data_IF_668866119820
#
_entry.id   IF_668866119820
#
_cell.length_a   1.000
_cell.length_b   1.000
_cell.length_c   1.000
_cell.angle_alpha   90.00
_cell.angle_beta   90.00
_cell.angle_gamma   90.00
#
_symmetry.space_group_name_H-M   'P 1'
#
loop_
_entity.id
_entity.type
_entity.pdbx_description
1 polymer ?
#
# COMPACT_ATOMS: atom_id res chain seq x y z
N UNK A 1 -20.29 25.63 60.57
CA UNK A 1 -18.75 25.96 60.90
C UNK A 1 -17.90 24.67 61.00
N UNK A 2 -17.70 24.45 59.59
CA UNK A 2 -16.72 25.28 59.32
C UNK A 2 -14.99 24.61 58.89
N UNK A 3 -14.65 23.72 57.98
CA UNK A 3 -13.23 23.45 58.13
C UNK A 3 -12.08 23.48 58.27
N UNK A 4 -11.02 23.13 58.84
CA UNK A 4 -9.76 23.31 59.09
C UNK A 4 -9.10 22.99 57.53
N UNK A 5 -8.37 23.73 56.86
CA UNK A 5 -7.74 23.23 55.47
C UNK A 5 -6.72 22.68 56.03
N UNK A 6 -5.69 21.91 55.43
CA UNK A 6 -4.18 21.74 55.58
C UNK A 6 -3.68 22.72 54.14
N UNK A 7 -2.02 22.83 54.92
CA UNK A 7 -1.18 23.42 53.99
C UNK A 7 -1.11 22.99 52.05
N UNK A 8 -1.32 24.21 51.86
CA UNK A 8 -0.71 23.69 50.02
C UNK A 8 0.59 23.37 50.11
N UNK A 9 0.60 22.27 49.83
CA UNK A 9 1.98 21.46 49.38
C UNK A 9 2.17 22.12 47.74
N UNK A 10 3.19 22.81 47.83
CA UNK A 10 3.35 23.34 46.36
C UNK A 10 4.58 21.68 45.33
N UNK A 11 3.44 21.48 44.66
CA UNK A 11 3.77 20.12 43.99
C UNK A 11 4.68 20.91 42.97
N UNK A 12 5.73 20.73 42.96
CA UNK A 12 7.00 20.94 42.27
C UNK A 12 6.78 20.16 41.20
N UNK A 13 6.14 20.82 39.63
CA UNK A 13 6.39 20.17 38.35
C UNK A 13 7.74 19.96 37.92
N UNK A 14 8.58 18.88 38.47
CA UNK A 14 9.69 18.82 37.36
C UNK A 14 9.32 18.57 36.10
N UNK A 15 9.13 20.28 35.36
CA UNK A 15 8.96 19.92 33.98
C UNK A 15 10.64 19.43 33.83
N UNK A 16 10.24 18.25 32.95
CA UNK A 16 11.17 17.28 32.22
C UNK A 16 11.15 18.07 30.58
N UNK A 17 11.92 19.29 30.76
CA UNK A 17 11.98 20.18 29.31
C UNK A 17 13.33 19.10 28.98
N UNK A 18 12.83 18.37 28.21
CA UNK A 18 14.34 17.79 26.76
C UNK A 18 14.50 19.07 26.04
N UNK A 19 15.62 19.38 25.92
CA UNK A 19 16.13 20.40 25.80
C UNK A 19 15.94 20.67 24.12
N UNK A 20 15.23 21.22 23.34
CA UNK A 20 15.64 20.90 22.14
C UNK A 20 16.73 20.52 20.94
N UNK A 21 16.09 19.47 20.03
CA UNK A 21 17.52 19.21 19.31
C UNK A 21 18.14 20.15 19.11
N UNK A 22 19.59 20.26 19.34
CA UNK A 22 20.65 21.33 18.60
C UNK A 22 19.95 21.39 17.14
N UNK A 23 20.13 22.54 16.56
CA UNK A 23 20.64 23.00 15.16
C UNK A 23 20.70 22.18 14.38
N UNK A 24 22.61 21.59 14.63
CA UNK A 24 22.79 21.58 13.93
C UNK A 24 22.03 19.74 13.78
N UNK A 25 21.50 18.84 14.53
CA UNK A 25 21.36 17.83 14.13
C UNK A 25 19.82 17.61 13.46
N UNK A 26 18.71 18.98 14.12
CA UNK A 26 17.80 19.13 13.48
C UNK A 26 17.78 19.65 12.01
N UNK A 27 18.92 19.90 11.25
CA UNK A 27 19.37 20.63 10.01
C UNK A 27 20.02 19.25 9.40
N UNK A 28 20.44 18.27 9.85
CA UNK A 28 20.65 17.15 9.03
C UNK A 28 20.12 16.54 8.85
N UNK A 29 19.09 15.86 9.63
CA UNK A 29 18.15 14.90 8.84
C UNK A 29 17.18 15.22 8.11
N UNK A 30 17.05 16.65 8.02
CA UNK A 30 15.72 17.11 7.02
C UNK A 30 16.04 16.94 5.25
N UNK A 31 17.01 16.98 4.64
CA UNK A 31 18.02 16.15 4.02
C UNK A 31 18.23 14.82 3.52
N UNK A 32 18.23 14.47 4.51
CA UNK A 32 18.23 13.00 4.63
C UNK A 32 16.76 12.46 4.25
N UNK A 33 15.70 12.58 4.90
CA UNK A 33 14.05 12.54 4.73
C UNK A 33 14.07 12.92 3.46
N UNK A 34 14.04 14.15 3.28
CA UNK A 34 13.79 14.23 1.96
C UNK A 34 14.31 13.51 0.36
N UNK A 35 15.39 13.16 0.91
CA UNK A 35 15.86 12.14 -0.23
C UNK A 35 15.02 10.68 0.16
N UNK A 36 15.06 10.33 1.15
CA UNK A 36 14.77 8.69 1.57
C UNK A 36 13.33 9.03 0.63
N UNK A 37 12.41 10.25 1.08
CA UNK A 37 11.34 10.36 0.63
C UNK A 37 10.70 9.77 -0.96
N UNK A 38 11.82 10.72 -1.57
CA UNK A 38 11.60 10.92 -2.85
C UNK A 38 12.25 9.25 -3.30
N UNK A 39 12.65 9.19 -2.79
CA UNK A 39 13.36 7.06 -3.62
C UNK A 39 12.38 6.36 -3.17
N UNK A 40 12.13 6.06 -1.85
CA UNK A 40 10.82 5.51 -1.84
C UNK A 40 9.41 5.72 -2.73
N UNK A 41 9.25 7.17 -2.71
CA UNK A 41 7.92 7.63 -3.47
C UNK A 41 8.36 6.99 -4.97
N UNK A 42 9.20 7.75 -5.52
CA UNK A 42 10.09 6.45 -6.89
C UNK A 42 9.63 5.20 -6.65
N UNK A 43 9.78 4.37 -5.73
CA UNK A 43 9.84 2.89 -5.66
C UNK A 43 7.88 2.17 -5.21
N UNK A 44 7.20 3.75 -4.52
CA UNK A 44 6.05 3.43 -4.76
C UNK A 44 5.07 3.60 -6.01
N UNK A 45 6.04 4.45 -6.72
CA UNK A 45 5.29 4.33 -8.01
C UNK A 45 5.93 3.39 -9.07
N UNK A 46 6.88 2.79 -8.92
CA UNK A 46 7.29 1.26 -9.75
C UNK A 46 5.97 -0.04 -9.29
N UNK A 47 5.89 -0.09 -7.97
CA UNK A 47 4.79 -0.90 -7.57
C UNK A 47 3.79 -0.37 -8.07
N UNK A 48 3.21 0.69 -8.07
CA UNK A 48 1.82 0.63 -8.75
C UNK A 48 1.58 0.78 -10.11
N UNK A 49 2.83 0.78 -10.80
CA UNK A 49 2.27 0.03 -12.29
C UNK A 49 2.69 -1.28 -12.09
N UNK A 50 3.29 -2.11 -11.12
CA UNK A 50 3.72 -3.64 -11.30
C UNK A 50 1.95 -3.99 -10.80
N UNK A 51 1.59 -3.40 -9.76
CA UNK A 51 -0.06 -3.55 -9.83
C UNK A 51 -0.90 -3.24 -10.78
N UNK A 52 -0.98 -2.58 -11.46
CA UNK A 52 -1.93 -2.39 -12.81
C UNK A 52 -1.65 -3.30 -13.62
N UNK A 53 -0.32 -3.75 -14.20
CA UNK A 53 0.18 -4.61 -15.06
C UNK A 53 -0.45 -6.06 -14.75
N UNK A 54 -0.63 -6.53 -13.40
CA UNK A 54 -0.71 -8.04 -12.82
C UNK A 54 -2.33 -7.99 -12.48
N UNK A 55 -3.26 -6.70 -12.13
CA UNK A 55 -3.98 -6.49 -12.07
C UNK A 55 -5.07 -6.37 -13.74
N UNK A 56 -4.30 -6.01 -14.54
CA UNK A 56 -4.54 -6.23 -16.36
C UNK A 56 -4.60 -8.00 -16.59
N UNK A 57 -3.42 -8.52 -16.20
CA UNK A 57 -2.97 -9.80 -16.48
C UNK A 57 -4.39 -10.77 -15.56
N UNK A 58 -4.67 -10.49 -14.60
CA UNK A 58 -5.79 -11.25 -14.12
C UNK A 58 -7.15 -11.19 -14.35
N UNK A 59 -7.05 -9.82 -14.75
CA UNK A 59 -8.36 -9.73 -15.46
C UNK A 59 -8.96 -10.23 -17.02
N UNK A 60 -7.73 -10.36 -17.63
CA UNK A 60 -7.35 -11.27 -19.06
C UNK A 60 -7.77 -12.56 -18.95
N UNK A 61 -6.63 -13.28 -17.59
CA UNK A 61 -7.30 -14.64 -17.11
C UNK A 61 -8.47 -15.18 -16.61
N UNK A 62 -9.14 -13.89 -15.99
CA UNK A 62 -10.40 -14.25 -15.40
C UNK A 62 -11.43 -14.04 -17.39
N UNK A 63 -11.53 -13.31 -17.94
CA UNK A 63 -11.71 -13.32 -19.26
C UNK A 63 -11.75 -14.96 -20.00
N UNK A 64 -10.26 -15.20 -19.66
CA UNK A 64 -10.28 -16.47 -20.93
C UNK A 64 -11.04 -17.59 -20.76
N UNK A 65 -11.24 -17.54 -18.36
CA UNK A 65 -11.89 -18.65 -17.84
C UNK A 65 -12.93 -18.83 -18.70
N UNK A 66 -13.95 -17.42 -18.55
CA UNK A 66 -15.13 -17.32 -18.95
C UNK A 66 -15.48 -17.45 -20.33
N UNK A 67 -14.55 -17.11 -21.29
CA UNK A 67 -14.74 -17.20 -22.66
C UNK A 67 -14.71 -19.00 -23.24
N UNK A 68 -14.11 -19.60 -22.85
CA UNK A 68 -13.74 -21.06 -22.22
C UNK A 68 -14.74 -21.38 -21.95
N UNK A 69 -15.24 -21.68 -20.94
CA UNK A 69 -16.45 -21.88 -20.18
C UNK A 69 -17.61 -22.21 -21.21
N UNK A 70 -17.91 -20.49 -21.87
CA UNK A 70 -19.02 -20.64 -22.73
C UNK A 70 -18.78 -21.35 -24.17
N UNK A 71 -17.46 -21.04 -24.55
CA UNK A 71 -17.29 -21.93 -25.57
C UNK A 71 -17.78 -23.15 -25.53
N UNK A 72 -17.18 -23.91 -24.13
CA UNK A 72 -17.93 -25.20 -23.87
C UNK A 72 -19.60 -25.61 -24.09
N UNK A 73 -20.01 -24.48 -23.14
CA UNK A 73 -21.38 -24.71 -23.23
C UNK A 73 -22.16 -24.61 -24.41
N UNK A 74 -21.91 -23.85 -25.11
CA UNK A 74 -22.31 -23.42 -26.39
C UNK A 74 -21.62 -24.33 -27.78
N UNK A 75 -20.75 -25.34 -26.96
CA UNK A 75 -20.61 -26.31 -28.18
C UNK A 75 -21.50 -27.26 -28.78
N UNK A 76 -22.18 -28.26 -28.56
CA UNK A 76 -23.67 -28.53 -28.67
C UNK A 76 -24.64 -28.40 -30.27
N UNK A 77 -24.10 -26.70 -29.72
CA UNK A 77 -24.98 -25.86 -30.98
C UNK A 77 -23.80 -25.13 -32.01
N UNK A 78 -22.66 -25.34 -31.65
CA UNK A 78 -21.91 -25.27 -32.84
C UNK A 78 -22.01 -26.15 -34.14
N UNK A 79 -21.65 -25.28 -35.58
CA UNK A 79 -21.48 -25.85 -36.66
C UNK A 79 -19.83 -26.15 -37.16
N UNK A 80 -19.99 -27.35 -37.37
CA UNK A 80 -18.41 -27.75 -37.44
C UNK A 80 -17.92 -27.75 -39.34
N UNK A 81 -18.98 -27.45 -40.11
CA UNK A 81 -18.68 -27.91 -40.96
C UNK A 81 -17.70 -28.87 -41.79
N UNK A 82 -16.92 -28.37 -42.19
CA UNK A 82 -16.09 -29.99 -43.05
C UNK A 82 -15.39 -30.67 -41.92
N UNK A 83 -15.60 -29.90 -40.69
CA UNK A 83 -15.23 -30.93 -39.39
C UNK A 83 -16.01 -32.05 -38.86
N UNK A 84 -17.23 -31.28 -39.53
CA UNK A 84 -18.35 -32.48 -38.60
C UNK A 84 -18.38 -33.93 -38.82
N UNK A 85 -17.55 -34.63 -39.67
CA UNK A 85 -17.03 -36.04 -40.22
C UNK A 85 -15.86 -36.28 -39.41
N UNK A 86 -15.64 -35.62 -38.72
CA UNK A 86 -14.55 -36.01 -37.72
C UNK A 86 -15.08 -36.58 -36.49
N UNK A 87 -14.34 -37.88 -35.74
CA UNK A 87 -14.97 -38.40 -34.94
C UNK A 87 -14.62 -38.00 -33.82
N UNK A 88 -15.51 -37.90 -32.91
CA UNK A 88 -15.21 -37.17 -31.53
C UNK A 88 -14.60 -35.54 -31.54
N UNK A 89 -14.90 -34.72 -32.38
CA UNK A 89 -14.11 -33.90 -32.91
C UNK A 89 -14.89 -32.65 -31.25
N UNK A 90 -15.96 -32.68 -30.86
CA UNK A 90 -17.20 -32.14 -30.21
C UNK A 90 -16.12 -32.50 -28.79
N UNK A 91 -16.06 -33.98 -28.52
CA UNK A 91 -15.54 -34.07 -27.05
C UNK A 91 -14.10 -33.99 -27.16
N UNK A 92 -13.01 -33.63 -27.91
CA UNK A 92 -11.93 -33.16 -27.85
C UNK A 92 -11.52 -31.92 -27.96
N UNK A 93 -12.57 -31.05 -28.56
CA UNK A 93 -12.51 -29.35 -28.35
C UNK A 93 -12.80 -29.23 -26.66
N UNK A 94 -14.04 -29.76 -26.08
CA UNK A 94 -14.49 -29.35 -24.81
C UNK A 94 -13.49 -29.90 -23.93
N UNK A 95 -12.42 -30.98 -23.91
CA UNK A 95 -11.66 -31.40 -23.45
C UNK A 95 -10.32 -30.63 -23.50
N UNK A 96 -10.19 -29.84 -24.35
CA UNK A 96 -9.39 -28.94 -24.97
C UNK A 96 -9.95 -27.77 -23.44
N UNK A 97 -10.95 -27.08 -24.36
CA UNK A 97 -11.63 -25.95 -23.27
C UNK A 97 -11.16 -25.85 -22.22
N UNK A 98 -11.76 -27.40 -21.59
CA UNK A 98 -11.76 -28.05 -19.94
C UNK A 98 -9.94 -27.83 -19.53
N UNK A 99 -9.18 -27.92 -20.04
CA UNK A 99 -7.56 -27.79 -19.99
C UNK A 99 -7.38 -26.41 -20.16
N UNK A 100 -7.87 -25.23 -20.53
CA UNK A 100 -8.07 -24.16 -20.69
C UNK A 100 -8.43 -23.38 -19.95
N UNK A 101 -9.26 -23.91 -19.07
CA UNK A 101 -10.28 -23.47 -18.11
C UNK A 101 -9.65 -23.45 -16.93
N UNK A 102 -8.56 -24.73 -16.62
CA UNK A 102 -7.99 -25.12 -15.26
C UNK A 102 -6.44 -24.12 -15.41
N UNK A 103 -6.06 -24.66 -16.80
CA UNK A 103 -4.64 -23.50 -16.87
C UNK A 103 -5.10 -21.96 -16.48
N UNK A 104 -6.14 -21.65 -17.16
CA UNK A 104 -6.37 -20.01 -16.84
C UNK A 104 -7.03 -19.79 -15.12
N UNK A 105 -7.72 -20.59 -14.54
CA UNK A 105 -7.42 -20.66 -13.04
C UNK A 105 -6.75 -20.66 -12.44
N UNK A 106 -5.46 -21.42 -12.67
CA UNK A 106 -4.00 -21.63 -12.01
C UNK A 106 -3.16 -20.24 -12.44
N UNK A 107 -3.01 -19.34 -13.27
CA UNK A 107 -2.61 -18.13 -13.77
C UNK A 107 -3.23 -17.11 -13.01
N UNK A 108 -4.66 -17.38 -12.80
CA UNK A 108 -5.38 -16.18 -12.09
C UNK A 108 -5.20 -16.42 -10.72
N UNK A 109 -4.73 -17.14 -10.26
CA UNK A 109 -4.47 -17.83 -8.45
C UNK A 109 -3.05 -16.92 -8.62
N UNK A 110 -2.27 -17.48 -9.13
CA UNK A 110 -0.43 -17.14 -9.22
C UNK A 110 -1.05 -15.28 -9.05
N UNK A 111 -1.83 -14.74 -10.03
CA UNK A 111 -2.03 -13.22 -10.43
C UNK A 111 -2.35 -12.57 -9.02
N UNK A 112 -3.35 -13.07 -8.68
CA UNK A 112 -4.15 -12.78 -7.16
C UNK A 112 -2.52 -12.90 -6.31
N UNK A 113 -2.22 -13.59 -5.86
CA UNK A 113 -0.59 -13.55 -5.05
C UNK A 113 -0.24 -12.97 -5.22
N UNK A 114 0.53 -12.48 -6.24
CA UNK A 114 1.22 -11.52 -7.27
C UNK A 114 0.94 -9.94 -6.51
N UNK A 115 -0.78 -9.69 -6.88
CA UNK A 115 -1.28 -8.47 -6.46
C UNK A 115 -1.19 -8.61 -5.09
N UNK A 116 -1.49 -8.97 -4.33
CA UNK A 116 -1.24 -8.99 -2.65
C UNK A 116 -0.07 -9.03 -2.40
N UNK A 117 0.90 -9.31 -2.50
CA UNK A 117 2.26 -9.09 -2.47
C UNK A 117 2.65 -7.78 -3.01
N UNK A 118 2.21 -7.56 -4.01
CA UNK A 118 2.44 -5.88 -4.51
C UNK A 118 2.01 -5.31 -3.22
N UNK A 119 0.69 -4.78 -2.97
CA UNK A 119 0.30 -4.12 -2.09
C UNK A 119 0.57 -4.56 -0.49
N UNK A 120 1.08 -5.25 -0.19
CA UNK A 120 2.15 -5.52 1.39
C UNK A 120 3.08 -4.79 0.86
N UNK A 121 3.99 -4.95 -0.09
CA UNK A 121 4.55 -4.43 -0.67
C UNK A 121 4.68 -2.30 -0.80
N UNK A 122 4.05 -2.25 -1.05
CA UNK A 122 3.29 -0.73 -0.94
C UNK A 122 3.11 -0.02 0.32
N UNK A 123 1.84 -0.72 1.38
CA UNK A 123 2.01 -0.78 2.58
C UNK A 123 3.52 -0.10 3.16
N UNK A 124 4.23 -1.54 3.19
CA UNK A 124 5.76 -1.30 3.94
C UNK A 124 6.12 0.26 3.55
N UNK A 125 6.47 0.39 1.69
CA UNK A 125 7.24 1.09 1.80
C UNK A 125 6.20 2.46 2.20
N UNK A 126 5.31 2.85 1.99
CA UNK A 126 4.77 4.16 2.53
C UNK A 126 5.12 4.42 4.20
N UNK A 127 5.34 3.13 5.07
CA UNK A 127 5.55 2.96 6.51
C UNK A 127 6.51 3.41 6.38
N UNK A 128 7.63 3.14 5.85
CA UNK A 128 9.07 3.45 5.56
C UNK A 128 9.30 4.75 5.12
N UNK A 129 8.62 5.85 5.03
CA UNK A 129 8.71 6.91 4.34
C UNK A 129 8.90 8.10 5.88
N UNK A 130 8.14 7.45 6.59
CA UNK A 130 8.45 7.65 8.53
C UNK A 130 9.53 8.49 8.96
N UNK A 131 9.60 9.09 9.57
CA UNK A 131 11.16 9.40 9.86
C UNK A 131 11.29 9.79 11.44
N UNK A 132 11.76 9.29 12.42
CA UNK A 132 11.51 9.21 13.64
C UNK A 132 12.82 9.85 14.72
N UNK A 133 12.86 10.42 15.26
CA UNK A 133 14.07 11.31 15.82
C UNK A 133 14.35 10.41 16.97
N UNK A 134 15.41 9.71 17.39
CA UNK A 134 15.63 8.73 18.36
C UNK A 134 16.51 10.06 19.21
N UNK A 135 15.69 10.19 20.62
CA UNK A 135 16.31 10.55 21.26
C UNK A 135 17.13 10.43 22.67
N UNK A 136 18.20 8.77 22.33
CA UNK A 136 19.04 7.81 23.78
C UNK A 136 20.53 9.28 23.56
N UNK A 137 20.39 9.27 25.00
CA UNK A 137 22.04 10.30 25.31
C UNK A 137 23.20 9.80 24.05
N UNK A 138 23.19 9.05 23.78
CA UNK A 138 24.35 8.85 22.84
C UNK A 138 24.31 8.95 21.49
N UNK A 139 23.57 9.37 20.42
CA UNK A 139 23.50 9.63 19.12
C UNK A 139 22.45 10.39 19.05
N UNK A 140 22.29 11.69 18.17
CA UNK A 140 20.94 12.00 17.63
C UNK A 140 20.74 11.61 16.05
N UNK A 141 20.63 10.46 15.74
CA UNK A 141 20.30 9.31 14.78
C UNK A 141 18.77 9.23 14.22
N UNK A 142 18.69 10.05 13.22
CA UNK A 142 17.76 9.82 12.23
C UNK A 142 17.05 8.68 12.28
N UNK A 143 16.10 7.47 12.48
CA UNK A 143 15.77 6.42 12.40
C UNK A 143 14.41 6.07 11.22
N UNK A 144 14.61 5.30 10.28
CA UNK A 144 13.58 5.23 9.45
C UNK A 144 12.82 3.77 10.02
N UNK A 145 11.35 3.91 10.51
CA UNK A 145 10.30 2.55 11.23
C UNK A 145 9.47 2.23 10.08
N UNK A 146 9.35 0.66 10.25
CA UNK A 146 8.11 0.29 9.84
C UNK A 146 7.08 -0.12 10.56
N UNK A 147 6.69 0.37 12.12
CA UNK A 147 6.23 0.60 13.44
C UNK A 147 5.66 1.86 14.46
N UNK A 148 4.72 1.85 14.71
CA UNK A 148 4.26 3.03 15.58
C UNK A 148 4.70 2.98 16.79
N UNK A 149 5.55 1.77 17.60
CA UNK A 149 5.55 0.92 18.51
C UNK A 149 6.63 2.02 19.01
N UNK A 150 6.44 3.28 19.53
CA UNK A 150 6.98 4.26 20.69
C UNK A 150 5.96 4.99 21.63
N UNK A 151 5.51 4.62 21.98
CA UNK A 151 4.37 4.84 23.63
C UNK A 151 5.24 6.19 24.00
N UNK A 152 6.26 6.17 24.20
CA UNK A 152 6.69 7.52 24.49
C UNK A 152 7.44 8.85 23.32
N UNK A 153 6.43 7.96 21.96
CA UNK A 153 6.76 9.37 20.76
C UNK A 153 5.62 10.06 21.04
N UNK A 154 5.73 11.44 22.03
CA UNK A 154 5.14 12.86 21.82
C UNK A 154 4.83 13.36 20.15
N UNK A 155 5.44 12.81 19.08
CA UNK A 155 5.52 13.12 18.17
C UNK A 155 6.09 14.55 17.45
N UNK A 156 6.69 14.79 18.60
CA UNK A 156 7.40 15.81 19.39
C UNK A 156 8.96 16.24 18.43
N UNK A 157 8.78 15.85 16.93
CA UNK A 157 9.07 16.83 15.79
C UNK A 157 8.11 17.63 15.57
N UNK A 158 7.67 18.73 16.95
CA UNK A 158 6.65 19.40 16.31
C UNK A 158 5.21 19.46 15.44
N UNK A 159 4.94 17.60 15.16
CA UNK A 159 3.59 17.10 14.64
C UNK A 159 3.59 18.03 12.80
N UNK A 160 4.43 18.15 12.38
CA UNK A 160 4.57 18.91 10.95
C UNK A 160 5.40 18.06 10.33
N UNK A 161 4.34 17.03 9.90
CA UNK A 161 4.98 15.60 9.08
C UNK A 161 5.36 16.73 7.63
N UNK A 162 6.77 16.10 7.00
CA UNK A 162 6.71 16.75 5.76
C UNK A 162 5.92 16.51 4.33
N UNK A 163 4.63 15.70 4.81
CA UNK A 163 3.50 16.05 4.19
C UNK A 163 2.47 16.04 4.71
N UNK A 164 1.43 16.67 5.43
CA UNK A 164 0.27 16.55 6.16
C UNK A 164 -0.64 15.67 5.13
N UNK A 165 -0.91 14.91 5.36
CA UNK A 165 -2.02 13.98 4.36
C UNK A 165 -3.25 14.46 5.20
N UNK A 166 -3.51 15.07 4.29
CA UNK A 166 -5.00 15.67 4.54
C UNK A 166 -6.14 14.36 4.48
N UNK A 167 -6.72 14.16 5.20
CA UNK A 167 -7.81 13.48 5.58
C UNK A 167 -8.51 13.28 4.47
N UNK A 168 -9.07 12.35 3.61
CA UNK A 168 -9.52 12.10 2.07
C UNK A 168 -11.56 12.91 2.36
N UNK A 169 -12.01 13.24 4.05
CA UNK A 169 -12.90 13.85 3.75
C UNK A 169 -12.69 15.24 3.26
N UNK A 170 -11.26 15.94 3.51
CA UNK A 170 -10.95 17.32 2.89
C UNK A 170 -10.80 17.49 1.27
N UNK A 171 -10.93 16.24 0.53
CA UNK A 171 -11.15 16.79 -0.82
C UNK A 171 -12.55 16.20 -1.25
N UNK A 172 -13.70 16.09 -0.24
CA UNK A 172 -14.84 16.34 -0.86
C UNK A 172 -15.78 17.64 -1.32
N UNK A 173 -14.60 18.20 -1.76
CA UNK A 173 -15.51 19.78 -2.23
C UNK A 173 -13.91 20.59 -3.15
N UNK A 174 -13.35 19.50 -3.94
CA UNK A 174 -12.73 20.15 -4.94
C UNK A 174 -12.41 19.12 -6.18
N UNK A 175 -13.43 19.13 -6.86
CA UNK A 175 -13.51 19.04 -8.50
C UNK A 175 -12.82 17.78 -9.04
N UNK A 176 -13.51 16.59 -10.10
CA UNK A 176 -14.89 16.94 -10.90
C UNK A 176 -13.90 18.37 -11.45
N UNK A 177 -13.10 18.21 -12.85
CA UNK A 177 -12.06 18.95 -13.28
C UNK A 177 -10.76 19.20 -13.45
N UNK A 178 -9.96 18.34 -13.76
CA UNK A 178 -8.90 18.39 -14.34
C UNK A 178 -7.66 18.94 -14.56
N UNK A 179 -6.40 18.56 -14.05
CA UNK A 179 -5.35 18.84 -14.54
C UNK A 179 -4.06 18.82 -13.89
N UNK A 180 -3.01 18.41 -13.86
CA UNK A 180 -1.44 18.80 -13.77
C UNK A 180 -0.96 19.84 -12.85
N UNK A 181 0.15 19.73 -12.88
CA UNK A 181 1.53 20.58 -11.83
C UNK A 181 1.63 20.39 -10.94
N UNK A 182 2.69 19.99 -9.77
CA UNK A 182 4.27 19.74 -10.55
C UNK A 182 4.94 18.59 -9.60
#
# INVERSE_FOLDING_TARGET
MEPKTPPYESRTQSQNSTPPPSSAAARLWRPAAQRNLRNQWSYLNSLRQDWRSTASAARSHATAIVNSYLSQKYMDGMEFGVLTDMPNIRKKACSKLFKQQELYRGKLLSSYRDMVAIVTRMVSTCKSMRCYLKGTSNSPLAQFSFSLEDDNDSGECGGIPVFAFYSVASFGMCAFVTSVII
#
